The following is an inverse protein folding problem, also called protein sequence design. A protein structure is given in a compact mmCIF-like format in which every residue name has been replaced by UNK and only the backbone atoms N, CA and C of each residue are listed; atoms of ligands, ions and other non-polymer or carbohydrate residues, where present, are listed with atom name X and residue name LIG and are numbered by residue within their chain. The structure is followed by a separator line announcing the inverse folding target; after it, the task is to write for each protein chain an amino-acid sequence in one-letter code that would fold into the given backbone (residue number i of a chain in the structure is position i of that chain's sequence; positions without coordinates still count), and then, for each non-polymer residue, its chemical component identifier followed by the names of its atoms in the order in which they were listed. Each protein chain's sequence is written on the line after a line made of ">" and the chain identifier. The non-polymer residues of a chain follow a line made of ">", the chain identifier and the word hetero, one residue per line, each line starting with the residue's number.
data_IF_451088837739
#
_entry.id   IF_451088837739
#
_cell.length_a   1.000
_cell.length_b   1.000
_cell.length_c   1.000
_cell.angle_alpha   90.00
_cell.angle_beta   90.00
_cell.angle_gamma   90.00
#
_symmetry.space_group_name_H-M   'P 1'
#
loop_
_entity.id
_entity.type
_entity.pdbx_description
1 polymer ?
#
# COMPACT_ATOMS: atom_id res chain seq x y z
N UNK A 1 0.98 8.38 -25.69
CA UNK A 1 -0.57 8.62 -25.66
C UNK A 1 -1.28 8.20 -24.57
N UNK A 2 -1.07 8.43 -23.27
CA UNK A 2 -2.05 8.00 -22.41
C UNK A 2 -3.89 8.18 -22.29
N UNK A 3 -4.53 6.86 -22.57
CA UNK A 3 -5.76 7.18 -22.87
C UNK A 3 -6.59 7.54 -21.51
N UNK A 4 -5.96 7.80 -20.31
CA UNK A 4 -6.34 8.00 -19.36
C UNK A 4 -6.47 9.29 -19.33
N UNK A 5 -7.38 9.87 -19.22
CA UNK A 5 -7.84 11.41 -18.85
C UNK A 5 -8.55 11.24 -17.72
N UNK A 6 -8.67 11.69 -16.82
CA UNK A 6 -9.04 11.96 -15.46
C UNK A 6 -10.75 13.00 -15.66
N UNK A 7 -11.53 11.71 -14.91
CA UNK A 7 -13.12 12.43 -15.29
C UNK A 7 -13.32 12.34 -13.71
N UNK A 8 -13.57 13.79 -13.01
CA UNK A 8 -14.03 13.79 -11.71
C UNK A 8 -15.67 13.45 -11.96
N UNK A 9 -16.37 12.77 -11.33
CA UNK A 9 -18.02 12.81 -11.17
C UNK A 9 -18.21 14.09 -10.24
N UNK A 10 -18.83 15.06 -11.03
CA UNK A 10 -19.42 16.28 -10.09
C UNK A 10 -19.06 17.72 -11.27
N UNK A 11 -18.55 17.75 -12.08
CA UNK A 11 -18.48 19.29 -13.40
C UNK A 11 -19.39 18.69 -14.34
N UNK A 12 -20.00 19.87 -14.90
CA UNK A 12 -20.57 20.08 -15.56
C UNK A 12 -20.07 20.21 -17.48
N UNK A 13 -18.82 19.98 -17.36
CA UNK A 13 -17.41 19.57 -18.18
C UNK A 13 -16.81 18.97 -17.90
N UNK A 14 -16.79 18.11 -18.99
CA UNK A 14 -15.51 17.39 -18.26
C UNK A 14 -13.74 17.55 -18.35
N UNK A 15 -13.65 18.84 -18.62
CA UNK A 15 -12.27 19.31 -19.33
C UNK A 15 -12.25 20.79 -18.22
N UNK A 16 -11.13 21.14 -17.57
CA UNK A 16 -10.65 22.07 -17.80
C UNK A 16 -10.36 22.04 -19.01
N UNK A 17 -11.46 23.49 -19.85
CA UNK A 17 -10.59 24.27 -21.20
C UNK A 17 -9.93 25.80 -20.38
N UNK A 18 -9.36 25.90 -19.37
CA UNK A 18 -9.66 26.93 -18.67
C UNK A 18 -8.26 27.51 -18.78
N UNK A 19 -7.19 26.44 -18.81
CA UNK A 19 -5.84 26.65 -18.65
C UNK A 19 -5.24 25.86 -18.96
N UNK A 20 -3.92 26.79 -19.40
CA UNK A 20 -2.75 26.70 -21.13
C UNK A 20 -1.62 25.64 -19.98
N UNK A 21 -0.85 24.85 -21.03
CA UNK A 21 0.12 23.91 -20.16
C UNK A 21 0.70 25.10 -19.80
N UNK A 22 1.12 25.06 -18.19
CA UNK A 22 2.08 25.70 -17.33
C UNK A 22 1.20 27.09 -16.87
N UNK A 23 0.42 27.00 -16.76
CA UNK A 23 -0.51 27.75 -15.66
C UNK A 23 -0.58 27.71 -14.07
N UNK A 24 -0.60 28.48 -13.66
CA UNK A 24 -0.13 28.37 -12.06
C UNK A 24 -1.79 28.51 -11.57
N UNK A 25 -2.50 27.72 -10.85
CA UNK A 25 -4.01 27.38 -10.58
C UNK A 25 -3.44 27.92 -8.92
N UNK A 26 -4.48 28.58 -8.17
CA UNK A 26 -4.14 28.16 -6.65
C UNK A 26 -4.43 27.27 -5.90
N UNK A 27 -3.60 26.62 -5.33
CA UNK A 27 -3.60 25.42 -4.57
C UNK A 27 -4.57 25.15 -3.43
N UNK A 28 -5.89 25.48 -3.88
CA UNK A 28 -6.90 26.08 -2.62
C UNK A 28 -7.84 24.48 -2.58
N UNK A 29 -8.09 24.01 -1.38
CA UNK A 29 -9.68 23.09 -1.02
C UNK A 29 -10.31 23.49 -2.24
N UNK A 30 -11.12 22.68 -3.08
CA UNK A 30 -12.12 22.82 -3.45
C UNK A 30 -12.03 23.19 -5.23
N UNK A 31 -11.20 23.44 -5.83
CA UNK A 31 -10.99 23.52 -6.83
C UNK A 31 -12.05 22.45 -8.11
N UNK A 32 -12.48 22.81 -8.88
CA UNK A 32 -13.52 22.65 -9.94
C UNK A 32 -13.04 21.20 -10.75
N UNK A 33 -12.00 20.87 -10.57
CA UNK A 33 -11.36 19.60 -11.66
C UNK A 33 -10.60 18.65 -10.33
N UNK A 34 -10.85 18.84 -9.32
CA UNK A 34 -10.15 17.74 -8.97
C UNK A 34 -11.68 16.85 -7.57
N UNK A 35 -10.91 15.14 -7.16
CA UNK A 35 -11.83 14.58 -6.71
C UNK A 35 -11.38 14.51 -5.20
N UNK A 36 -11.71 15.77 -4.22
CA UNK A 36 -11.38 16.05 -3.76
C UNK A 36 -12.86 15.65 -2.24
N UNK A 37 -12.07 14.95 -1.08
CA UNK A 37 -13.00 14.87 -0.21
C UNK A 37 -12.65 15.65 1.16
N UNK A 38 -13.52 16.58 1.23
CA UNK A 38 -12.71 17.46 2.92
C UNK A 38 -13.75 16.54 3.62
N UNK A 39 -13.25 15.97 4.88
CA UNK A 39 -13.67 15.30 6.12
C UNK A 39 -14.96 16.52 6.95
N UNK A 40 -14.56 17.55 6.97
CA UNK A 40 -15.12 18.35 7.85
C UNK A 40 -16.45 18.57 7.19
N UNK A 41 -16.38 18.85 5.98
CA UNK A 41 -17.85 19.45 5.01
C UNK A 41 -18.54 18.43 4.54
N UNK A 42 -17.84 17.50 3.75
CA UNK A 42 -18.39 16.46 3.09
C UNK A 42 -18.81 14.90 3.83
N UNK A 43 -18.26 14.50 4.62
CA UNK A 43 -18.58 13.81 5.76
C UNK A 43 -18.17 13.72 6.94
N UNK A 44 -18.87 14.99 7.65
CA UNK A 44 -18.88 15.66 8.83
C UNK A 44 -19.31 14.95 9.77
N UNK A 45 -19.31 13.49 10.06
CA UNK A 45 -19.83 12.33 10.95
C UNK A 45 -19.34 10.96 10.57
N UNK A 46 -17.86 11.31 9.83
CA UNK A 46 -16.97 9.89 9.72
C UNK A 46 -17.22 9.57 10.67
N UNK A 47 -16.87 8.04 11.15
CA UNK A 47 -17.17 7.82 12.40
C UNK A 47 -15.60 7.38 12.53
N UNK A 48 -14.60 7.92 13.64
CA UNK A 48 -13.26 7.58 13.52
C UNK A 48 -12.99 6.60 14.64
N UNK A 49 -12.51 5.54 14.52
CA UNK A 49 -11.99 4.22 15.23
C UNK A 49 -11.47 4.62 16.23
N UNK A 50 -11.92 4.16 17.19
CA UNK A 50 -11.34 4.60 18.45
C UNK A 50 -9.85 3.98 19.56
N UNK A 51 -9.49 3.28 18.36
CA UNK A 51 -7.79 2.53 18.67
C UNK A 51 -7.16 3.17 18.06
N UNK A 52 -6.92 3.62 16.60
CA UNK A 52 -6.00 3.75 16.07
C UNK A 52 -6.08 5.44 15.29
N UNK A 53 -7.26 6.39 15.63
CA UNK A 53 -7.92 7.22 15.06
C UNK A 53 -8.17 7.23 13.57
N UNK A 54 -8.38 6.37 12.89
CA UNK A 54 -8.48 6.07 11.69
C UNK A 54 -9.93 6.55 10.93
N UNK A 55 -10.25 6.61 9.94
CA UNK A 55 -11.41 7.09 9.40
C UNK A 55 -11.82 6.32 8.14
N UNK A 56 -12.71 5.53 7.61
CA UNK A 56 -12.75 4.75 6.38
C UNK A 56 -13.70 5.18 5.40
N UNK A 57 -13.10 5.44 4.43
CA UNK A 57 -13.91 5.95 2.73
C UNK A 57 -13.99 5.06 2.03
N UNK A 58 -15.01 4.14 0.83
CA UNK A 58 -14.95 3.39 0.09
C UNK A 58 -14.77 3.82 -0.82
N UNK A 59 -13.81 3.22 -1.48
CA UNK A 59 -13.23 3.85 -2.81
C UNK A 59 -14.06 2.54 -3.92
N UNK A 60 -14.71 2.80 -4.97
CA UNK A 60 -15.15 1.54 -5.88
C UNK A 60 -14.52 2.12 -6.99
N UNK A 61 -13.88 1.39 -8.06
CA UNK A 61 -13.43 1.57 -8.90
C UNK A 61 -14.05 0.48 -10.29
N UNK A 62 -15.05 1.16 -10.86
CA UNK A 62 -15.35 0.19 -12.22
C UNK A 62 -14.65 1.09 -13.66
N UNK A 63 -14.06 -0.23 -13.66
CA UNK A 63 -13.54 -0.22 -15.26
C UNK A 63 -14.53 -0.16 -16.42
N UNK A 64 -14.85 0.89 -17.22
CA UNK A 64 -16.00 0.53 -17.96
C UNK A 64 -15.65 -0.28 -19.47
N UNK A 65 -14.38 0.23 -20.16
CA UNK A 65 -14.05 -0.65 -20.99
C UNK A 65 -12.41 -0.02 -21.26
N UNK A 66 -11.85 -0.70 -22.27
CA UNK A 66 -9.97 -0.39 -22.11
C UNK A 66 -8.88 -1.23 -22.77
N UNK A 67 -8.31 -1.20 -23.22
CA UNK A 67 -6.75 -2.05 -23.11
C UNK A 67 -5.41 -1.92 -22.89
N UNK A 68 -5.63 -0.41 -21.71
CA UNK A 68 -4.68 0.16 -21.15
C UNK A 68 -4.29 -0.05 -19.75
N UNK A 69 -3.25 -0.08 -19.28
CA UNK A 69 -3.34 0.19 -17.34
C UNK A 69 -3.37 1.27 -17.34
N UNK A 70 -4.49 1.83 -16.15
CA UNK A 70 -5.10 2.68 -15.70
C UNK A 70 -4.59 2.49 -14.45
N UNK A 71 -3.22 3.65 -14.20
CA UNK A 71 -3.16 3.78 -12.88
C UNK A 71 -3.87 4.97 -12.05
N UNK A 72 -4.03 4.48 -10.62
CA UNK A 72 -4.47 5.62 -9.15
C UNK A 72 -3.60 6.14 -8.73
N UNK A 73 -3.51 7.32 -8.40
CA UNK A 73 -2.55 7.90 -6.99
C UNK A 73 -3.97 8.37 -5.73
N UNK A 74 -3.81 8.22 -4.72
CA UNK A 74 -4.48 8.92 -3.60
C UNK A 74 -3.87 9.43 -2.85
N UNK A 75 -3.74 10.31 -2.94
CA UNK A 75 -2.99 11.60 -1.74
C UNK A 75 -4.18 11.96 -0.57
N UNK A 76 -3.37 12.24 0.85
CA UNK A 76 -4.24 12.39 1.85
C UNK A 76 -3.04 13.56 2.89
N UNK A 77 -4.29 14.26 2.99
CA UNK A 77 -3.11 15.55 4.05
C UNK A 77 -3.85 17.08 4.43
N UNK A 78 -3.45 17.68 5.23
CA UNK A 78 -3.87 19.20 4.99
C UNK A 78 -3.24 20.26 3.85
N UNK A 79 -4.29 20.94 2.95
CA UNK A 79 -4.01 21.18 1.40
C UNK A 79 -2.92 22.25 2.19
N UNK A 80 -1.59 22.24 3.27
CA UNK A 80 -0.53 22.94 3.07
C UNK A 80 0.69 23.13 2.12
N UNK A 81 -0.08 23.35 0.94
CA UNK A 81 0.30 23.05 -0.44
C UNK A 81 1.08 24.70 -0.60
N UNK A 82 2.36 24.57 -1.21
CA UNK A 82 2.32 25.70 -2.15
C UNK A 82 1.60 26.67 -2.75
N UNK A 83 1.30 28.26 -2.69
CA UNK A 83 0.27 29.36 -2.95
C UNK A 83 -0.63 28.78 -4.54
N UNK A 84 0.40 28.33 -5.28
CA UNK A 84 -0.10 27.90 -6.41
C UNK A 84 0.60 26.55 -7.05
N UNK A 85 -0.04 25.79 -7.81
CA UNK A 85 0.60 24.60 -8.18
C UNK A 85 0.53 24.16 -10.23
N UNK A 86 0.87 23.91 -10.84
CA UNK A 86 0.49 23.64 -12.06
C UNK A 86 -0.87 23.01 -12.70
N UNK A 87 -1.90 24.01 -13.11
CA UNK A 87 -3.26 23.34 -13.75
C UNK A 87 -3.25 21.97 -14.12
N UNK A 88 -2.61 21.89 -15.16
CA UNK A 88 -2.27 20.22 -15.98
C UNK A 88 -1.65 19.22 -14.69
N UNK A 89 -2.43 18.09 -14.81
CA UNK A 89 -2.40 17.39 -14.12
C UNK A 89 -1.00 16.63 -14.32
N UNK A 90 -0.16 16.18 -15.24
CA UNK A 90 1.06 16.07 -15.20
C UNK A 90 2.39 17.17 -15.07
N UNK A 91 1.99 17.91 -14.91
CA UNK A 91 2.91 19.26 -14.94
C UNK A 91 2.72 19.10 -13.44
N UNK A 92 1.74 18.92 -12.70
CA UNK A 92 1.68 18.84 -11.03
C UNK A 92 2.21 18.20 -10.52
N UNK A 93 1.98 16.63 -11.46
CA UNK A 93 2.84 15.78 -10.83
C UNK A 93 4.55 15.38 -10.90
N UNK A 94 5.18 16.39 -11.98
CA UNK A 94 6.39 16.68 -12.20
C UNK A 94 7.19 17.68 -11.10
N UNK A 95 5.73 18.49 -11.38
CA UNK A 95 6.50 19.75 -10.45
C UNK A 95 6.37 19.55 -8.75
N UNK A 96 5.58 18.48 -8.20
CA UNK A 96 5.82 17.64 -7.18
C UNK A 96 6.88 16.94 -6.41
N UNK A 97 6.93 16.16 -8.05
CA UNK A 97 8.33 15.33 -7.78
C UNK A 97 9.23 15.73 -7.80
N UNK A 98 9.58 17.07 -8.20
CA UNK A 98 11.20 18.30 -8.30
C UNK A 98 10.88 19.08 -7.00
N UNK A 99 10.00 19.22 -6.35
CA UNK A 99 9.69 20.24 -5.20
C UNK A 99 9.23 19.36 -3.95
N UNK A 100 9.50 18.03 -3.26
CA UNK A 100 9.33 17.45 -2.42
C UNK A 100 8.74 18.17 -1.25
N UNK A 101 9.16 19.14 -0.99
CA UNK A 101 8.75 20.01 0.25
C UNK A 101 7.09 20.67 -0.09
N UNK A 102 6.67 20.65 -1.53
CA UNK A 102 5.38 21.30 -1.76
C UNK A 102 4.69 20.52 -1.49
N UNK A 103 3.99 19.52 -0.88
CA UNK A 103 3.38 18.25 -0.59
C UNK A 103 4.22 17.98 0.94
N UNK A 104 2.96 17.66 1.43
CA UNK A 104 3.60 17.25 3.15
C UNK A 104 1.77 16.49 3.87
N UNK A 105 2.06 14.95 3.73
CA UNK A 105 0.75 13.92 4.50
C UNK A 105 0.54 14.97 5.95
N UNK A 106 1.22 15.81 6.44
CA UNK A 106 0.86 16.26 7.86
C UNK A 106 1.00 15.25 8.89
N UNK A 107 1.28 13.77 8.40
CA UNK A 107 1.07 12.59 9.59
C UNK A 107 0.01 12.24 9.14
N UNK A 108 -0.60 12.30 8.12
CA UNK A 108 -1.60 11.17 7.72
C UNK A 108 -1.09 10.11 6.68
N UNK A 109 -1.74 9.18 6.88
CA UNK A 109 -1.79 7.63 6.28
C UNK A 109 -2.29 7.20 5.65
N UNK A 110 -2.40 6.40 4.43
CA UNK A 110 -3.32 5.79 4.15
C UNK A 110 -3.14 4.82 3.62
N UNK A 111 -3.67 3.62 4.13
CA UNK A 111 -3.90 2.10 3.89
C UNK A 111 -5.02 1.71 2.99
N UNK A 112 -4.90 0.27 2.20
CA UNK A 112 -5.81 -0.19 1.64
C UNK A 112 -6.47 -0.96 2.57
N UNK A 113 -8.24 -1.36 2.86
CA UNK A 113 -8.66 -2.14 3.43
C UNK A 113 -9.31 -3.13 2.42
N UNK A 114 -9.34 -4.67 2.79
CA UNK A 114 -9.68 -5.36 1.64
C UNK A 114 -8.77 -5.48 0.18
N UNK A 115 -9.00 -4.93 -0.67
CA UNK A 115 -8.16 -5.08 -2.01
C UNK A 115 -7.28 -4.50 -2.63
N UNK A 116 -6.35 -3.82 -2.38
CA UNK A 116 -5.33 -2.62 -2.68
C UNK A 116 -4.76 -3.37 -4.26
N UNK A 117 -5.17 -2.65 -5.38
CA UNK A 117 -4.72 -2.80 -6.79
C UNK A 117 -3.77 -1.89 -6.88
N UNK A 118 -2.53 -2.42 -7.05
CA UNK A 118 -1.22 -1.99 -7.65
C UNK A 118 -0.63 -2.01 -9.13
N UNK A 119 0.21 -0.91 -9.40
CA UNK A 119 0.83 -0.86 -10.49
C UNK A 119 2.09 -0.88 -10.51
N UNK A 120 3.23 -1.25 -11.22
CA UNK A 120 4.97 -1.10 -11.08
C UNK A 120 5.51 -0.51 -12.48
N UNK A 121 6.09 0.20 -12.56
CA UNK A 121 6.58 0.66 -13.37
C UNK A 121 7.81 1.23 -13.53
N UNK A 122 8.53 0.07 -12.35
CA UNK A 122 10.16 0.67 -12.27
C UNK A 122 10.43 -0.99 -11.42
N UNK A 123 12.03 -1.15 -11.98
CA UNK A 123 12.52 -2.36 -11.01
C UNK A 123 13.15 -1.60 -10.01
N UNK A 124 12.49 -1.49 -9.36
CA UNK A 124 12.67 -1.06 -7.40
C UNK A 124 12.33 -1.69 -6.77
N UNK A 125 12.39 -2.35 -5.60
CA UNK A 125 11.79 -2.74 -4.56
C UNK A 125 10.62 -1.09 -3.57
N UNK A 126 9.61 -1.34 -3.51
CA UNK A 126 8.02 -0.61 -3.14
C UNK A 126 7.94 -1.12 -1.90
N UNK A 127 7.74 -0.19 -0.84
CA UNK A 127 7.29 -0.49 0.95
C UNK A 127 5.82 0.10 0.71
N UNK A 128 4.98 -0.93 0.78
CA UNK A 128 3.73 -0.88 0.77
C UNK A 128 2.57 -0.91 2.37
N UNK A 129 2.35 -0.27 2.72
CA UNK A 129 1.43 -0.01 4.06
C UNK A 129 0.66 -0.78 3.64
N UNK A 130 -0.26 -2.27 4.35
CA UNK A 130 -0.80 -2.91 4.00
C UNK A 130 -2.06 -2.73 5.26
N UNK A 131 -1.94 -2.72 6.24
CA UNK A 131 -2.95 -2.40 7.16
C UNK A 131 -2.42 -1.90 8.68
N UNK A 132 -2.99 -1.20 9.63
CA UNK A 132 -2.60 -0.71 10.78
C UNK A 132 -2.65 -1.96 11.66
N UNK A 133 -1.83 -2.54 12.69
CA UNK A 133 -2.01 -3.78 13.66
C UNK A 133 -1.72 -3.40 14.93
N UNK A 134 -3.20 -3.54 15.75
CA UNK A 134 -2.71 -2.73 17.48
C UNK A 134 -2.65 -4.08 17.93
N UNK A 135 -2.00 -3.79 19.28
CA UNK A 135 -1.50 -4.28 20.33
C UNK A 135 -2.54 -5.34 20.64
N UNK A 136 -3.29 -5.39 20.73
CA UNK A 136 -4.59 -5.99 20.88
C UNK A 136 -4.86 -7.28 19.67
N UNK A 137 -3.87 -7.17 18.43
CA UNK A 137 -4.18 -8.42 17.43
C UNK A 137 -2.74 -9.54 18.08
N UNK A 138 -1.46 -8.74 19.08
CA UNK A 138 -0.80 -10.51 19.34
C UNK A 138 -1.23 -11.45 19.45
N UNK A 139 -0.31 -12.86 18.71
CA UNK A 139 -1.02 -13.76 18.27
C UNK A 139 -2.08 -13.95 17.08
N UNK A 140 -2.75 -12.89 16.75
CA UNK A 140 -3.30 -13.52 15.71
C UNK A 140 -2.67 -13.44 14.25
N UNK A 141 -3.14 -14.62 13.28
CA UNK A 141 -3.02 -14.48 12.26
C UNK A 141 -3.39 -13.47 11.24
N UNK A 142 -3.28 -12.56 10.09
CA UNK A 142 -3.33 -12.08 9.08
C UNK A 142 -2.80 -12.76 7.85
N UNK A 143 -3.88 -13.19 7.18
CA UNK A 143 -3.47 -13.89 5.92
C UNK A 143 -3.89 -12.61 4.72
N UNK A 144 -2.86 -12.97 3.69
CA UNK A 144 -2.49 -11.72 2.54
C UNK A 144 -2.26 -13.07 1.66
N UNK A 145 -3.09 -12.52 0.70
CA UNK A 145 -3.42 -12.63 -0.81
C UNK A 145 -2.64 -11.81 -1.63
N UNK A 146 -1.45 -12.10 -2.66
CA UNK A 146 -1.54 -11.26 -4.23
C UNK A 146 -1.81 -11.57 -5.29
N UNK A 147 -2.62 -10.60 -6.13
CA UNK A 147 -2.99 -11.43 -7.52
C UNK A 147 -1.95 -10.72 -8.35
N UNK A 148 -1.54 -11.65 -9.21
CA UNK A 148 -1.32 -11.73 -10.65
C UNK A 148 0.36 -10.59 -10.43
N UNK A 149 1.01 -11.56 -10.06
CA UNK A 149 2.26 -11.43 -9.63
C UNK A 149 3.32 -12.16 -11.15
N UNK A 150 3.56 -11.22 -12.49
CA UNK A 150 4.07 -12.36 -13.62
C UNK A 150 5.03 -11.34 -14.30
N UNK A 151 5.04 -10.10 -14.11
CA UNK A 151 5.55 -9.19 -15.08
C UNK A 151 7.04 -8.62 -14.19
N UNK A 152 7.92 -9.61 -14.17
CA UNK A 152 8.94 -8.94 -13.91
C UNK A 152 9.72 -9.23 -12.48
N UNK A 153 8.37 -9.22 -11.55
CA UNK A 153 8.59 -9.55 -10.50
C UNK A 153 9.35 -10.51 -9.65
N UNK A 154 10.40 -10.06 -8.83
CA UNK A 154 11.58 -11.00 -8.00
C UNK A 154 11.02 -11.27 -6.86
N UNK A 155 11.03 -12.84 -6.17
CA UNK A 155 11.29 -13.05 -4.81
C UNK A 155 12.54 -12.90 -4.26
N UNK A 156 12.15 -12.41 -2.78
CA UNK A 156 11.53 -12.49 -2.05
C UNK A 156 10.42 -11.49 -1.81
N UNK A 157 9.01 -11.96 -1.59
CA UNK A 157 8.00 -10.91 -0.97
C UNK A 157 8.61 -10.82 0.87
N UNK A 158 8.60 -9.79 1.22
CA UNK A 158 9.12 -9.73 2.90
C UNK A 158 7.56 -8.58 3.52
N UNK A 159 7.65 -8.89 4.41
CA UNK A 159 6.33 -8.60 5.31
C UNK A 159 7.62 -8.01 6.39
N UNK A 160 7.26 -7.16 6.87
CA UNK A 160 7.92 -6.00 8.39
C UNK A 160 6.33 -5.68 9.02
N UNK A 161 7.11 -5.27 10.41
CA UNK A 161 5.78 -3.98 11.34
C UNK A 161 6.85 -2.99 10.80
N UNK A 162 6.22 -1.66 10.57
CA UNK A 162 7.66 -0.57 10.88
C UNK A 162 7.72 0.08 12.18
N UNK A 163 7.19 -0.34 13.22
CA UNK A 163 7.25 -0.26 14.23
C UNK A 163 8.56 -1.24 15.08
N UNK A 164 8.82 -2.47 14.47
CA UNK A 164 10.38 -2.98 14.64
C UNK A 164 10.98 -3.23 13.66
N UNK A 165 12.65 -3.68 14.23
CA UNK A 165 13.64 -2.62 13.62
C UNK A 165 13.81 -3.50 12.04
N UNK A 166 13.53 -3.42 10.90
CA UNK A 166 13.95 -3.54 9.93
C UNK A 166 14.97 -3.04 9.00
N UNK A 167 16.03 -4.10 8.64
CA UNK A 167 17.11 -3.31 7.68
C UNK A 167 17.36 -3.86 6.45
N UNK A 168 16.92 -3.16 5.62
CA UNK A 168 16.77 -4.54 3.87
C UNK A 168 18.58 -4.33 3.57
N UNK A 169 18.94 -4.90 2.98
CA UNK A 169 20.16 -5.74 2.66
C UNK A 169 19.67 -6.40 1.23
N UNK A 170 21.13 -6.76 0.78
CA UNK A 170 21.41 -6.82 -0.47
C UNK A 170 21.51 -8.42 -0.74
N UNK A 171 20.96 -9.72 0.53
CA UNK A 171 20.45 -10.96 0.55
C UNK A 171 19.73 -11.52 -0.24
N UNK A 172 19.80 -12.93 0.55
CA UNK A 172 18.60 -14.04 -0.59
C UNK A 172 17.36 -13.35 0.46
N UNK A 173 17.47 -13.24 1.67
CA UNK A 173 15.78 -12.97 2.26
C UNK A 173 16.14 -10.81 1.95
N UNK A 174 16.78 -10.65 1.13
CA UNK A 174 16.75 -9.02 0.72
C UNK A 174 16.56 -8.28 2.56
N UNK A 175 16.74 -8.59 3.29
CA UNK A 175 16.79 -8.23 4.63
C UNK A 175 19.04 -8.62 5.49
N UNK A 176 19.18 -8.07 6.02
CA UNK A 176 20.46 -8.21 7.44
C UNK A 176 19.50 -8.83 8.52
N UNK A 177 19.57 -10.27 8.58
CA UNK A 177 19.45 -10.56 9.84
C UNK A 177 19.75 -10.41 11.45
N UNK A 178 21.10 -10.21 11.05
CA UNK A 178 21.67 -9.92 12.33
C UNK A 178 21.41 -8.30 13.01
N UNK A 179 20.33 -6.94 12.27
CA UNK A 179 20.23 -5.79 12.27
C UNK A 179 18.60 -5.90 11.78
N UNK A 180 17.92 -6.74 12.11
CA UNK A 180 16.30 -7.01 11.75
C UNK A 180 15.89 -7.79 12.92
N UNK A 181 14.91 -7.03 13.96
CA UNK A 181 14.48 -7.55 14.63
C UNK A 181 13.19 -9.04 14.65
N UNK A 182 12.12 -8.64 13.15
CA UNK A 182 11.23 -9.31 13.22
C UNK A 182 11.03 -9.03 11.28
N UNK A 183 10.89 -9.82 10.79
CA UNK A 183 10.38 -10.06 9.42
C UNK A 183 10.19 -11.03 8.89
N UNK A 184 9.39 -11.27 7.88
CA UNK A 184 9.34 -12.84 6.82
C UNK A 184 9.27 -12.68 5.78
N UNK A 185 10.37 -13.54 4.95
CA UNK A 185 10.68 -13.35 3.81
C UNK A 185 10.26 -14.70 3.29
N UNK A 186 9.12 -14.29 1.98
CA UNK A 186 8.58 -15.47 1.58
C UNK A 186 9.09 -15.46 0.20
N UNK A 187 9.16 -17.00 -0.60
CA UNK A 187 9.65 -17.25 -2.37
C UNK A 187 11.18 -17.34 -2.05
N UNK A 188 11.82 -17.28 -0.92
CA UNK A 188 13.60 -17.65 -0.64
C UNK A 188 13.82 -18.59 -1.64
N UNK A 189 14.77 -19.07 -2.40
CA UNK A 189 15.21 -19.69 -3.43
C UNK A 189 15.96 -20.86 -2.27
N UNK A 190 15.61 -22.26 -2.34
CA UNK A 190 16.47 -22.80 -1.57
C UNK A 190 15.87 -23.12 0.02
N UNK A 191 14.89 -22.15 0.21
CA UNK A 191 14.23 -22.51 1.79
C UNK A 191 12.68 -22.63 1.63
N UNK A 192 12.58 -23.06 2.49
CA UNK A 192 11.01 -23.57 2.86
C UNK A 192 10.11 -21.87 3.37
N UNK A 193 8.84 -21.58 2.96
CA UNK A 193 8.10 -20.10 3.09
C UNK A 193 7.92 -20.25 4.95
N UNK A 194 8.10 -18.94 5.82
CA UNK A 194 8.00 -19.03 7.02
C UNK A 194 7.49 -19.88 7.88
N UNK A 195 5.70 -19.65 7.17
CA UNK A 195 4.41 -20.37 7.61
C UNK A 195 4.22 -21.62 7.47
N UNK A 196 5.58 -22.24 6.54
CA UNK A 196 5.49 -24.02 6.29
C UNK A 196 4.70 -24.57 5.13
N UNK A 197 4.39 -23.68 4.65
CA UNK A 197 3.46 -23.76 2.88
C UNK A 197 5.21 -23.88 1.78
N UNK A 198 4.92 -25.10 1.13
CA UNK A 198 5.91 -25.23 0.63
C UNK A 198 5.12 -25.45 -1.47
N UNK A 199 4.11 -25.04 -1.22
CA UNK A 199 3.40 -25.49 -2.95
C UNK A 199 2.98 -23.83 -3.19
N UNK A 200 3.01 -23.12 -2.93
CA UNK A 200 2.82 -21.32 -3.14
C UNK A 200 3.59 -21.22 -3.98
N UNK A 201 3.11 -20.67 -5.51
CA UNK A 201 3.46 -19.63 -6.31
C UNK A 201 4.26 -18.78 -5.82
N UNK A 202 4.87 -18.19 -6.51
CA UNK A 202 5.88 -17.69 -6.30
C UNK A 202 5.81 -16.17 -6.90
N UNK A 203 6.59 -14.92 -6.57
CA UNK A 203 6.44 -13.36 -7.30
C UNK A 203 6.83 -13.91 -8.74
N UNK A 204 6.62 -13.47 -9.63
CA UNK A 204 7.00 -14.07 -11.09
C UNK A 204 6.22 -15.55 -12.14
N UNK A 205 5.93 -15.64 -10.89
CA UNK A 205 4.85 -17.12 -11.20
C UNK A 205 3.58 -17.18 -11.09
N UNK A 206 3.41 -16.09 -10.70
CA UNK A 206 1.79 -16.50 -10.29
C UNK A 206 0.96 -15.51 -11.42
N UNK A 207 0.73 -15.73 -13.07
CA UNK A 207 -0.17 -15.25 -13.69
C UNK A 207 -1.68 -14.87 -13.43
N UNK A 208 -2.18 -14.51 -13.35
CA UNK A 208 -3.74 -14.37 -13.64
C UNK A 208 -4.59 -14.61 -12.23
N UNK A 209 -3.62 -14.89 -11.31
CA UNK A 209 -3.94 -15.97 -9.97
C UNK A 209 -3.61 -15.27 -9.34
N UNK A 210 -4.70 -15.91 -7.81
CA UNK A 210 -4.21 -15.70 -6.31
C UNK A 210 -3.34 -16.82 -6.01
N UNK A 211 -2.31 -15.78 -5.16
CA UNK A 211 -1.11 -16.39 -4.85
C UNK A 211 -1.72 -17.63 -3.57
N UNK A 212 -2.16 -18.74 -3.67
CA UNK A 212 -3.00 -19.43 -2.83
C UNK A 212 -1.67 -20.87 -2.09
N UNK A 213 -1.87 -21.26 -1.33
CA UNK A 213 -2.83 -20.61 -0.22
C UNK A 213 -1.57 -19.02 0.26
N UNK A 214 -2.72 -17.91 0.76
CA UNK A 214 -2.42 -16.83 0.90
C UNK A 214 -0.70 -16.69 2.57
N UNK A 215 0.02 -15.44 2.17
CA UNK A 215 1.00 -15.39 3.00
C UNK A 215 0.05 -15.40 4.53
N UNK A 216 0.20 -16.21 5.33
CA UNK A 216 0.00 -16.53 6.48
C UNK A 216 0.98 -15.34 7.95
N UNK A 217 1.20 -14.38 8.13
CA UNK A 217 1.11 -13.33 9.17
C UNK A 217 1.04 -13.21 11.00
N UNK A 218 1.66 -14.19 11.18
CA UNK A 218 1.46 -13.56 12.85
C UNK A 218 2.41 -12.76 13.26
N UNK A 219 1.20 -12.32 14.09
CA UNK A 219 1.52 -11.15 15.12
C UNK A 219 2.17 -10.95 16.29
N UNK A 220 3.56 -10.11 16.33
CA UNK A 220 4.55 -10.96 17.10
C UNK A 220 4.28 -10.10 18.46
N UNK A 221 5.03 -10.61 19.50
CA UNK A 221 4.67 -9.93 20.84
C UNK A 221 4.03 -10.75 21.77
N UNK A 222 3.56 -12.21 21.47
CA UNK A 222 3.58 -13.29 22.27
C UNK A 222 5.06 -13.99 23.27
N UNK A 223 5.30 -13.29 24.01
CA UNK A 223 6.49 -13.69 24.96
C UNK A 223 6.36 -14.82 26.00
N UNK A 224 5.31 -15.52 25.83
CA UNK A 224 5.20 -16.55 26.67
C UNK A 224 5.70 -17.77 26.74
N UNK A 225 6.03 -18.30 25.61
CA UNK A 225 6.81 -19.15 25.33
C UNK A 225 7.81 -19.39 23.64
N UNK A 226 8.72 -17.71 24.71
CA UNK A 226 10.09 -17.69 23.67
C UNK A 226 10.82 -19.41 22.57
N UNK A 227 10.64 -19.07 21.28
CA UNK A 227 10.98 -20.11 20.86
C UNK A 227 12.62 -19.52 19.65
N UNK A 228 13.50 -19.36 20.60
CA UNK A 228 15.03 -19.06 20.16
C UNK A 228 15.58 -19.75 18.96
N UNK A 229 14.96 -20.82 18.24
CA UNK A 229 15.37 -21.67 18.08
C UNK A 229 14.77 -20.71 16.11
N UNK A 230 13.68 -20.37 16.29
CA UNK A 230 12.66 -19.79 14.94
C UNK A 230 13.81 -18.38 14.50
N UNK A 231 13.37 -18.49 12.83
CA UNK A 231 14.73 -17.51 12.59
C UNK A 231 14.27 -15.95 12.35
N UNK A 232 12.43 -16.14 12.36
CA UNK A 232 11.90 -14.64 12.68
C UNK A 232 11.79 -14.22 14.22
N UNK A 233 11.59 -15.54 15.23
CA UNK A 233 11.89 -14.19 16.38
C UNK A 233 10.69 -13.96 17.16
N UNK A 234 9.49 -14.67 16.24
CA UNK A 234 8.04 -13.46 16.41
C UNK A 234 7.72 -13.98 17.90
N UNK A 235 7.91 -14.94 18.43
CA UNK A 235 7.48 -14.64 20.11
C UNK A 235 8.11 -14.01 20.79
N UNK A 236 9.26 -13.83 20.19
CA UNK A 236 10.48 -13.21 21.41
C UNK A 236 10.43 -12.03 21.03
N UNK A 237 9.75 -11.08 19.82
CA UNK A 237 9.89 -9.32 19.78
C UNK A 237 8.38 -9.01 19.93
N UNK A 238 8.71 -8.30 21.26
CA UNK A 238 7.33 -7.13 21.76
C UNK A 238 6.92 -6.28 20.69
N UNK A 239 5.88 -6.41 20.42
CA UNK A 239 5.05 -5.71 19.35
C UNK A 239 4.10 -4.79 20.45
N UNK A 240 3.99 -3.47 20.10
CA UNK A 240 3.27 -1.86 20.62
C UNK A 240 2.60 -1.54 20.06
N UNK A 241 1.73 -2.04 18.60
CA UNK A 241 1.42 -1.61 17.60
C UNK A 241 2.40 -1.02 17.03
N UNK A 242 1.79 -1.17 15.16
CA UNK A 242 2.30 -0.86 14.15
C UNK A 242 1.81 -0.96 12.74
N UNK A 243 2.36 -0.86 11.57
CA UNK A 243 1.57 -1.05 10.40
C UNK A 243 2.52 -2.25 9.59
N UNK A 244 1.44 -3.11 9.36
CA UNK A 244 2.24 -4.47 8.59
C UNK A 244 2.40 -4.17 7.13
N UNK A 245 3.86 -3.79 6.67
CA UNK A 245 4.05 -3.28 5.61
C UNK A 245 4.82 -4.63 5.09
N UNK A 246 4.50 -4.64 3.61
CA UNK A 246 5.34 -5.48 2.55
C UNK A 246 6.12 -4.79 1.71
N UNK A 247 7.30 -4.88 1.56
CA UNK A 247 8.39 -4.87 0.45
C UNK A 247 8.70 -5.96 -0.65
N UNK A 248 8.09 -4.82 -1.65
CA UNK A 248 7.80 -5.81 -3.14
C UNK A 248 8.80 -5.63 -3.84
N UNK A 249 9.62 -6.12 -4.72
CA UNK A 249 10.19 -6.08 -5.87
C UNK A 249 9.23 -6.39 -7.57
N UNK A 250 8.39 -5.26 -7.30
CA UNK A 250 7.57 -5.93 -8.74
C UNK A 250 8.41 -5.49 -9.71
N UNK A 251 8.21 -6.26 -10.94
CA UNK A 251 8.94 -6.10 -12.60
C UNK A 251 8.38 -4.78 -12.95
N UNK A 252 8.65 -4.35 -14.28
CA UNK A 252 8.20 -3.32 -15.10
C UNK A 252 7.13 -4.08 -15.73
N UNK A 253 5.95 -3.21 -15.88
CA UNK A 253 4.63 -3.32 -16.24
C UNK A 253 4.02 -4.27 -15.26
N UNK A 254 4.51 -4.61 -14.41
CA UNK A 254 3.52 -5.40 -13.23
C UNK A 254 2.23 -4.90 -12.75
N UNK A 255 1.08 -5.01 -13.01
CA UNK A 255 -0.38 -4.47 -12.25
C UNK A 255 -1.03 -6.29 -11.55
N UNK A 256 -0.73 -5.88 -10.50
CA UNK A 256 -0.97 -6.41 -9.33
C UNK A 256 -2.00 -6.26 -8.00
N UNK A 257 -2.26 -7.39 -6.90
CA UNK A 257 -3.27 -6.72 -6.27
C UNK A 257 -2.42 -7.18 -4.87
N UNK A 258 -3.08 -6.42 -3.57
CA UNK A 258 -2.84 -7.65 -2.79
C UNK A 258 -4.22 -7.10 -1.98
N UNK A 259 -4.88 -8.73 -1.29
CA UNK A 259 -5.84 -8.89 -0.85
C UNK A 259 -5.51 -9.31 1.08
N UNK A 260 -5.95 -8.39 2.35
CA UNK A 260 -5.79 -8.88 3.33
C UNK A 260 -6.84 -9.30 4.23
N UNK A 261 -6.89 -10.11 4.83
CA UNK A 261 -7.88 -10.81 5.19
C UNK A 261 -7.49 -10.99 6.99
N UNK A 262 -8.12 -10.61 8.09
CA UNK A 262 -7.90 -10.73 9.48
C UNK A 262 -9.48 -11.92 10.04
N UNK A 263 -9.25 -12.78 10.87
CA UNK A 263 -9.95 -13.69 11.53
C UNK A 263 -10.80 -12.14 12.31
N UNK A 264 -12.44 -12.07 12.36
CA UNK A 264 -13.18 -11.68 13.33
C UNK A 264 -13.28 -9.91 12.84
N UNK A 265 -12.75 -9.56 11.52
CA UNK A 265 -13.63 -8.25 10.76
C UNK A 265 -14.33 -9.11 9.78
N UNK A 266 -15.40 -9.43 9.57
CA UNK A 266 -16.16 -9.68 8.66
C UNK A 266 -16.45 -9.05 7.23
N UNK A 267 -16.46 -8.03 7.46
CA UNK A 267 -16.34 -6.77 6.70
C UNK A 267 -14.99 -6.63 5.11
N UNK A 268 -14.53 -7.09 5.48
CA UNK A 268 -13.46 -6.52 4.89
C UNK A 268 -13.18 -7.30 3.78
N UNK A 269 -13.79 -8.34 2.62
CA UNK A 269 -13.57 -9.37 2.00
C UNK A 269 -14.78 -10.04 1.96
N UNK A 270 -16.15 -9.52 0.27
CA UNK A 270 -17.05 -9.74 0.35
C UNK A 270 -17.13 -10.76 -1.21
#
# INVERSE_FOLDING_TARGET
>A
MTDMRWVSPGAPVPFSTVDDPGVNVPANEQTIDSFEIDLRTDVPNIVTDLSNGARYIYLDVQAVSGTSENGFEIWAGPPSYVTTVPSEVNARNLYVLNHPGSHSSDGVTIYGLGNLPMNSNFDNPVDIPLIYVSPDMIGQTINISMFDSDSGAQPPVIFYFDSIAFTPANTSLGYDPNQTDWAMAFGVSGQPDPDGITTRCRAGSCPTQWVDPPYAIKVPGDLSDCDYDNPTMEDCTPFFGGRLVVRYDGGFSDTYGWQITIEGLPYLVK
#
